data_IF_569049881266
#
_entry.id   IF_569049881266
#
_cell.length_a   1.000
_cell.length_b   1.000
_cell.length_c   1.000
_cell.angle_alpha   90.00
_cell.angle_beta   90.00
_cell.angle_gamma   90.00
#
_symmetry.space_group_name_H-M   'P 1'
#
loop_
_entity.id
_entity.type
_entity.pdbx_description
1 polymer ?
#
# COMPACT_ATOMS: atom_id res chain seq x y z
N UNK A 1 -49.20 -24.40 -26.87
CA UNK A 1 -48.85 -24.01 -26.83
C UNK A 1 -49.29 -22.31 -26.56
N UNK A 2 -48.16 -21.48 -25.85
CA UNK A 2 -48.01 -20.25 -25.22
C UNK A 2 -46.56 -20.42 -24.19
N UNK A 3 -45.50 -19.74 -25.14
CA UNK A 3 -45.28 -18.50 -24.79
C UNK A 3 -45.13 -17.76 -23.46
N UNK A 4 -43.51 -18.33 -23.32
CA UNK A 4 -42.91 -16.90 -21.89
C UNK A 4 -43.00 -17.09 -20.56
N UNK A 5 -41.67 -17.38 -19.55
CA UNK A 5 -42.00 -17.01 -18.74
C UNK A 5 -40.51 -18.23 -17.91
N UNK A 6 -39.74 -17.68 -17.03
CA UNK A 6 -38.84 -16.22 -17.07
C UNK A 6 -37.34 -16.81 -16.77
N UNK A 7 -36.86 -16.14 -17.04
CA UNK A 7 -34.96 -16.13 -16.77
C UNK A 7 -34.68 -16.17 -15.64
N UNK A 8 -33.93 -17.05 -15.56
CA UNK A 8 -33.28 -18.27 -14.31
C UNK A 8 -32.24 -16.77 -13.36
N UNK A 9 -32.54 -16.81 -12.82
CA UNK A 9 -31.98 -15.92 -11.47
C UNK A 9 -30.75 -15.22 -11.26
N UNK A 10 -29.85 -14.67 -12.10
CA UNK A 10 -28.78 -14.17 -12.03
C UNK A 10 -28.42 -13.52 -10.89
N UNK A 11 -28.22 -14.43 -9.49
CA UNK A 11 -28.15 -13.57 -7.96
C UNK A 11 -26.12 -13.36 -8.23
N UNK A 12 -26.21 -12.53 -8.26
CA UNK A 12 -25.12 -11.20 -8.29
C UNK A 12 -25.04 -11.05 -6.79
N UNK A 13 -23.53 -11.86 -6.52
CA UNK A 13 -23.83 -11.83 -4.91
C UNK A 13 -23.13 -10.09 -4.74
N UNK A 14 -24.08 -8.87 -4.52
CA UNK A 14 -23.13 -7.56 -4.17
C UNK A 14 -22.17 -8.08 -3.17
N UNK A 15 -20.89 -8.06 -3.47
CA UNK A 15 -19.69 -7.66 -2.78
C UNK A 15 -19.75 -6.53 -1.99
N UNK A 16 -20.31 -6.39 -0.49
CA UNK A 16 -20.49 -5.50 0.12
C UNK A 16 -18.60 -5.08 0.55
N UNK A 17 -18.20 -4.38 -0.01
CA UNK A 17 -16.70 -3.92 0.68
C UNK A 17 -17.07 -3.49 1.58
N UNK A 18 -16.76 -3.95 2.72
CA UNK A 18 -16.56 -3.52 4.15
C UNK A 18 -15.49 -2.58 4.59
N UNK A 19 -15.95 -1.34 4.77
CA UNK A 19 -14.99 -0.11 5.05
C UNK A 19 -14.27 -0.85 6.41
N UNK A 20 -13.18 -1.30 6.79
CA UNK A 20 -12.52 -1.78 7.76
C UNK A 20 -12.27 -0.10 8.29
N UNK A 21 -13.21 0.68 8.90
CA UNK A 21 -12.73 1.49 9.70
C UNK A 21 -12.29 1.15 11.12
N UNK A 22 -11.26 1.30 11.07
CA UNK A 22 -9.98 0.44 11.98
C UNK A 22 -9.69 1.86 13.39
N UNK A 23 -10.90 1.83 13.85
CA UNK A 23 -11.44 2.84 15.67
C UNK A 23 -10.31 2.84 15.94
N UNK A 24 -8.84 1.45 15.98
CA UNK A 24 -7.89 1.80 17.35
C UNK A 24 -6.59 2.33 16.58
N UNK A 25 -6.79 2.94 15.43
CA UNK A 25 -5.30 3.16 14.56
C UNK A 25 -4.79 4.46 15.53
N UNK A 26 -3.59 4.72 16.17
CA UNK A 26 -3.03 5.74 16.71
C UNK A 26 -1.66 6.26 15.57
N UNK A 27 -2.03 7.18 14.78
CA UNK A 27 -0.98 7.80 13.87
C UNK A 27 0.01 8.46 14.47
N UNK A 28 1.09 8.18 14.69
CA UNK A 28 2.28 8.46 14.78
C UNK A 28 3.39 9.38 14.28
N UNK A 29 3.09 9.09 12.37
CA UNK A 29 3.44 9.79 11.33
C UNK A 29 3.00 10.13 10.24
N UNK A 30 3.09 10.57 9.35
CA UNK A 30 2.38 10.90 8.25
C UNK A 30 3.30 11.81 7.20
N UNK A 31 4.09 11.01 6.39
CA UNK A 31 5.27 12.21 5.41
C UNK A 31 4.71 11.87 4.00
N UNK A 32 5.57 12.58 2.95
CA UNK A 32 5.96 12.38 1.72
C UNK A 32 6.97 12.41 1.36
N UNK A 33 7.43 11.22 0.56
CA UNK A 33 8.51 10.65 0.00
C UNK A 33 8.79 11.01 -1.50
N UNK A 34 9.42 10.82 -2.15
CA UNK A 34 10.14 10.59 -3.37
C UNK A 34 11.26 9.89 -3.46
N UNK A 35 11.50 8.51 -3.86
CA UNK A 35 11.44 8.10 -4.14
C UNK A 35 13.17 8.26 -4.65
N UNK A 36 14.50 8.02 -4.71
CA UNK A 36 15.61 8.59 -5.62
C UNK A 36 16.24 7.09 -5.88
N UNK A 37 15.67 5.97 -5.36
CA UNK A 37 16.27 4.68 -5.69
C UNK A 37 15.77 3.49 -4.65
N UNK A 38 15.93 1.93 -5.24
CA UNK A 38 15.56 1.37 -4.76
C UNK A 38 16.16 -0.20 -4.91
N UNK A 39 16.17 -0.76 -3.55
CA UNK A 39 17.13 -2.23 -3.20
C UNK A 39 16.44 -2.74 -3.26
N UNK A 40 16.92 -4.57 -3.70
CA UNK A 40 16.48 -5.49 -3.00
C UNK A 40 17.76 -6.21 -2.38
N UNK A 41 17.51 -6.46 -0.81
CA UNK A 41 18.31 -7.07 0.39
C UNK A 41 17.56 -8.26 0.75
N UNK A 42 18.75 -9.55 0.79
CA UNK A 42 18.40 -10.34 1.52
C UNK A 42 18.76 -10.65 2.87
N UNK A 43 18.23 -10.90 4.06
CA UNK A 43 18.06 -11.02 5.22
C UNK A 43 18.13 -12.62 5.35
N UNK A 44 19.66 -12.85 5.79
CA UNK A 44 19.47 -14.31 6.07
C UNK A 44 18.79 -14.98 7.26
N UNK A 45 19.02 -14.49 8.41
CA UNK A 45 18.26 -14.48 9.86
C UNK A 45 17.23 -14.83 9.49
N UNK A 46 16.08 -13.80 8.56
CA UNK A 46 14.91 -14.46 8.22
C UNK A 46 14.88 -15.07 7.27
N UNK A 47 15.78 -15.47 6.20
CA UNK A 47 15.15 -16.33 5.35
C UNK A 47 14.64 -15.59 3.83
N UNK A 48 15.05 -14.00 3.88
CA UNK A 48 14.00 -13.69 3.21
C UNK A 48 14.35 -12.43 2.53
N UNK A 49 13.80 -11.92 1.73
CA UNK A 49 14.20 -10.90 0.92
C UNK A 49 13.37 -9.06 1.43
N UNK A 50 14.04 -7.97 1.59
CA UNK A 50 13.27 -6.96 1.08
C UNK A 50 13.35 -5.96 -0.23
N UNK A 51 12.11 -4.98 -0.35
CA UNK A 51 12.99 -4.48 -0.97
C UNK A 51 12.59 -3.08 -0.04
N UNK A 52 14.03 -2.26 -0.39
CA UNK A 52 14.26 -0.44 0.18
C UNK A 52 14.03 0.30 -0.56
N UNK A 53 13.42 1.59 -0.39
CA UNK A 53 13.40 2.46 -1.11
C UNK A 53 14.30 3.45 -0.22
N UNK A 54 15.26 4.08 -1.32
CA UNK A 54 15.92 5.61 -0.45
C UNK A 54 15.51 6.49 -1.07
N UNK A 55 14.74 6.99 -0.51
CA UNK A 55 13.35 8.71 -0.69
C UNK A 55 14.30 10.00 0.10
N UNK A 56 13.79 11.17 -0.36
CA UNK A 56 14.15 12.55 0.19
C UNK A 56 12.50 13.00 0.44
N UNK A 57 12.53 13.31 1.98
CA UNK A 57 10.96 13.45 2.68
C UNK A 57 10.96 15.18 2.56
N UNK A 58 9.84 15.56 2.60
CA UNK A 58 9.32 17.20 2.91
C UNK A 58 10.21 18.12 3.48
N UNK A 59 11.07 17.51 4.23
CA UNK A 59 11.97 18.63 5.28
C UNK A 59 13.31 18.20 4.43
N UNK A 60 13.32 17.50 3.25
CA UNK A 60 14.88 17.62 2.30
C UNK A 60 16.01 16.39 3.08
N UNK A 61 15.15 15.38 4.06
CA UNK A 61 16.07 14.33 4.82
C UNK A 61 16.00 13.41 3.67
N UNK A 62 17.28 12.61 4.36
CA UNK A 62 17.24 11.32 2.88
C UNK A 62 17.16 10.18 4.01
N UNK A 63 15.85 9.55 3.83
CA UNK A 63 15.79 8.16 4.55
C UNK A 63 15.86 6.64 3.46
N UNK A 64 15.71 6.21 4.62
CA UNK A 64 15.84 4.69 3.59
C UNK A 64 14.52 3.61 4.15
N UNK A 65 13.08 3.47 3.41
CA UNK A 65 12.39 2.85 4.14
C UNK A 65 12.41 0.96 3.77
N UNK A 66 11.26 0.35 4.10
CA UNK A 66 10.99 -0.67 3.29
C UNK A 66 9.12 -0.44 2.87
N UNK A 67 9.33 -0.78 1.63
CA UNK A 67 8.03 -0.57 1.16
C UNK A 67 7.72 -1.50 0.75
N UNK A 68 7.95 -2.88 1.21
CA UNK A 68 7.26 -4.18 1.40
C UNK A 68 5.68 -3.81 2.03
N UNK A 69 4.54 -4.56 0.71
CA UNK A 69 3.02 -4.54 1.07
C UNK A 69 2.95 -3.21 0.61
N UNK A 70 3.24 -2.01 0.69
CA UNK A 70 2.91 -0.66 0.29
C UNK A 70 2.20 -0.80 -1.40
N UNK A 71 0.91 -0.47 -1.47
CA UNK A 71 -0.02 -0.07 -2.66
C UNK A 71 0.55 0.93 -3.74
N UNK A 72 0.88 -0.02 -4.92
CA UNK A 72 1.53 0.62 -5.98
C UNK A 72 0.36 0.88 -7.07
N UNK A 73 0.32 2.15 -7.52
CA UNK A 73 -0.75 2.70 -8.66
C UNK A 73 -0.21 2.12 -10.30
N UNK A 74 -1.49 2.05 -10.79
CA UNK A 74 -1.34 1.61 -12.14
C UNK A 74 -0.09 1.99 -13.07
N UNK A 75 0.05 3.72 -12.59
CA UNK A 75 0.86 4.26 -13.38
C UNK A 75 1.93 4.67 -13.05
N UNK A 76 2.66 3.37 -12.07
CA UNK A 76 3.95 3.49 -11.71
C UNK A 76 5.05 2.53 -12.61
N UNK A 77 5.28 3.38 -13.71
CA UNK A 77 6.95 2.54 -14.72
C UNK A 77 7.51 1.93 -13.50
N UNK A 78 8.01 2.70 -13.02
CA UNK A 78 9.41 2.49 -12.14
C UNK A 78 9.16 3.38 -11.02
N UNK A 79 9.93 3.23 -10.14
CA UNK A 79 10.24 3.51 -9.08
C UNK A 79 11.06 5.08 -8.80
N UNK A 80 11.90 5.18 -9.61
CA UNK A 80 13.02 6.22 -8.98
C UNK A 80 11.88 7.47 -9.55
N UNK A 81 11.55 8.00 -8.74
CA UNK A 81 10.75 9.80 -9.18
C UNK A 81 9.83 9.14 -8.42
N UNK A 82 9.19 8.10 -8.34
CA UNK A 82 7.73 8.12 -8.00
C UNK A 82 7.41 8.78 -6.18
N UNK A 83 6.05 9.27 -5.89
CA UNK A 83 5.71 9.20 -4.59
C UNK A 83 5.59 8.38 -4.03
N UNK A 84 5.92 8.74 -2.24
CA UNK A 84 4.87 7.68 -1.38
C UNK A 84 4.57 8.50 -0.60
N UNK A 85 3.32 8.32 -0.49
CA UNK A 85 2.25 8.82 0.59
C UNK A 85 2.25 7.75 1.73
N UNK A 86 3.16 7.86 2.69
CA UNK A 86 3.46 7.26 4.31
C UNK A 86 2.81 7.21 5.17
N UNK A 87 2.03 6.12 5.65
CA UNK A 87 1.44 6.56 7.64
C UNK A 87 2.70 5.41 8.24
N UNK A 88 2.55 5.98 9.69
CA UNK A 88 3.20 5.17 10.77
C UNK A 88 2.06 5.15 11.45
N UNK A 89 1.57 4.37 12.33
CA UNK A 89 0.83 4.03 12.90
C UNK A 89 1.36 3.09 14.12
N UNK A 90 0.73 3.18 15.57
CA UNK A 90 0.30 2.11 16.40
C UNK A 90 -0.89 1.46 16.21
N UNK A 91 -0.87 -0.14 16.73
CA UNK A 91 -1.73 -0.82 16.95
C UNK A 91 -1.68 -2.02 17.56
N UNK A 92 -2.23 -2.31 18.66
CA UNK A 92 -1.90 -3.36 19.50
C UNK A 92 -0.55 -3.58 20.21
N UNK A 93 0.08 -2.42 20.38
CA UNK A 93 0.80 -2.09 20.72
C UNK A 93 2.60 -2.91 19.89
N UNK A 94 2.13 -2.64 18.64
CA UNK A 94 3.25 -2.74 17.55
C UNK A 94 3.17 -1.38 16.27
N UNK A 95 4.25 -0.94 15.88
CA UNK A 95 4.58 -0.23 14.92
C UNK A 95 4.58 -0.74 13.90
N UNK A 96 3.18 -0.19 13.00
CA UNK A 96 2.81 -0.39 11.73
C UNK A 96 3.21 0.46 10.47
N UNK A 97 3.40 -0.03 9.47
CA UNK A 97 3.61 1.25 8.44
C UNK A 97 2.56 0.61 7.23
N UNK A 98 2.21 1.75 6.88
CA UNK A 98 1.68 1.57 5.49
C UNK A 98 1.67 2.64 4.20
N UNK A 99 1.81 2.47 3.05
CA UNK A 99 2.18 3.50 1.74
C UNK A 99 1.24 3.02 0.40
N UNK A 100 1.41 4.08 -0.08
CA UNK A 100 0.62 4.60 -0.80
C UNK A 100 1.99 4.98 -2.17
N UNK A 101 2.35 4.46 -3.62
CA UNK A 101 3.30 4.66 -4.59
C UNK A 101 2.53 5.22 -5.53
N UNK A 102 2.95 6.33 -6.43
CA UNK A 102 2.55 7.12 -7.24
C UNK A 102 2.93 7.57 -7.67
N UNK A 103 2.51 8.00 -9.40
CA UNK A 103 3.54 9.03 -10.01
C UNK A 103 1.93 10.40 -10.43
N UNK A 104 2.34 11.82 -10.47
CA UNK A 104 1.80 12.43 -10.85
C UNK A 104 1.61 12.33 -12.24
#
# INVERSE_FOLDING_TARGET
>A
MSLFEDIGNNVVEDIEFVEITDEDRNIIRKARFIILDTAIIYNEEEDFYYTLATCINENKEIETISIEGFGIQENVLEFKGAYIDYEEYEQNSKINYNGRIYCL
#
